data_IF_641051025443
#
_entry.id   IF_641051025443
#
_cell.length_a   1.000
_cell.length_b   1.000
_cell.length_c   1.000
_cell.angle_alpha   90.00
_cell.angle_beta   90.00
_cell.angle_gamma   90.00
#
_symmetry.space_group_name_H-M   'P 1'
#
loop_
_entity.id
_entity.type
_entity.pdbx_description
1 polymer ?
#
# COMPACT_ATOMS: atom_id res chain seq x y z
N UNK A 1 -10.58 0.84 2.32
CA UNK A 1 -10.65 2.39 2.19
C UNK A 1 -11.35 3.35 2.07
N UNK A 2 -11.25 4.64 2.66
CA UNK A 2 -12.72 5.59 2.60
C UNK A 2 -12.90 6.06 1.04
N UNK A 3 -14.11 5.71 0.50
CA UNK A 3 -14.48 5.81 -1.25
C UNK A 3 -13.91 6.93 -1.78
N UNK A 4 -13.87 8.11 -1.00
CA UNK A 4 -13.12 9.06 -1.64
C UNK A 4 -11.43 9.01 -1.68
N UNK A 5 -11.16 8.35 -0.86
CA UNK A 5 -9.32 7.96 -1.25
C UNK A 5 -9.52 7.28 -2.29
N UNK A 6 -10.20 6.35 -2.41
CA UNK A 6 -10.11 5.08 -3.62
C UNK A 6 -10.00 6.13 -4.70
N UNK A 7 -11.19 7.26 -5.24
CA UNK A 7 -11.64 7.97 -6.38
C UNK A 7 -10.34 8.96 -6.68
N UNK A 8 -9.62 9.49 -5.43
CA UNK A 8 -8.82 10.41 -5.62
C UNK A 8 -7.66 9.89 -5.70
N UNK A 9 -6.92 7.85 -5.92
CA UNK A 9 -5.90 8.10 -6.26
C UNK A 9 -6.27 7.13 -7.50
N UNK A 10 -7.12 6.91 -7.82
CA UNK A 10 -7.71 6.16 -9.14
C UNK A 10 -7.41 7.62 -10.45
N UNK A 11 -8.08 8.29 -9.77
CA UNK A 11 -7.96 9.61 -11.05
C UNK A 11 -6.38 9.80 -11.55
N UNK A 12 -5.87 10.24 -9.68
CA UNK A 12 -3.76 9.92 -9.91
C UNK A 12 -3.22 9.31 -11.10
N UNK A 13 -3.51 8.14 -10.56
CA UNK A 13 -3.22 6.84 -11.17
C UNK A 13 -3.56 6.94 -12.66
N UNK A 14 -4.69 7.29 -13.08
CA UNK A 14 -5.22 7.60 -15.17
C UNK A 14 -4.26 8.37 -15.32
N UNK A 15 -3.05 9.29 -14.89
CA UNK A 15 -2.81 10.53 -15.38
C UNK A 15 -1.15 10.21 -15.48
N UNK A 16 -0.20 10.39 -16.54
CA UNK A 16 1.46 10.10 -16.40
C UNK A 16 1.99 10.90 -15.42
N UNK A 17 1.27 12.10 -15.29
CA UNK A 17 1.58 13.53 -14.71
C UNK A 17 1.47 12.76 -12.91
N UNK A 18 0.27 12.55 -12.79
CA UNK A 18 -0.34 11.61 -11.08
C UNK A 18 0.45 10.62 -10.96
N UNK A 19 1.45 9.76 -12.18
CA UNK A 19 2.14 8.38 -11.57
C UNK A 19 3.71 9.02 -11.70
N UNK A 20 4.18 10.01 -11.75
CA UNK A 20 5.93 10.34 -12.08
C UNK A 20 6.32 10.03 -11.40
N UNK A 21 5.79 10.13 -9.83
CA UNK A 21 6.66 10.19 -8.84
C UNK A 21 6.99 8.58 -8.22
N UNK A 22 5.85 7.79 -8.78
CA UNK A 22 5.34 6.67 -8.02
C UNK A 22 6.23 5.99 -8.96
N UNK A 23 6.97 5.54 -10.09
CA UNK A 23 7.27 5.08 -10.61
C UNK A 23 8.76 3.95 -10.21
N UNK A 24 9.24 4.74 -9.23
CA UNK A 24 10.63 3.81 -8.48
C UNK A 24 10.84 3.09 -7.40
N UNK A 25 10.85 2.28 -7.09
CA UNK A 25 10.61 1.59 -5.58
C UNK A 25 11.50 2.76 -4.50
N UNK A 26 11.03 2.12 -3.60
CA UNK A 26 11.65 3.10 -2.17
C UNK A 26 12.38 1.97 -1.69
N UNK A 27 13.94 2.71 -1.58
CA UNK A 27 15.32 2.27 -1.10
C UNK A 27 14.90 1.03 0.34
N UNK A 28 14.27 1.72 1.32
CA UNK A 28 13.67 1.10 2.42
C UNK A 28 13.01 -0.38 2.30
N UNK A 29 12.30 -0.10 1.29
CA UNK A 29 11.77 -1.44 0.82
C UNK A 29 12.71 -2.57 -0.15
N UNK A 30 13.32 -1.92 -1.25
CA UNK A 30 14.50 -2.70 -2.23
C UNK A 30 15.72 -3.01 -1.40
N UNK A 31 15.71 -2.70 -0.25
CA UNK A 31 16.91 -2.72 0.77
C UNK A 31 16.40 -4.22 1.80
N UNK A 32 15.51 -4.46 1.42
CA UNK A 32 14.69 -5.45 2.48
C UNK A 32 15.08 -6.84 1.71
N UNK A 33 15.36 -6.78 0.49
CA UNK A 33 15.74 -7.47 -0.29
C UNK A 33 16.24 -9.11 0.16
N UNK A 34 17.30 -9.09 0.59
CA UNK A 34 18.45 -9.92 0.99
C UNK A 34 17.77 -10.65 1.99
N UNK A 35 17.62 -9.94 3.30
CA UNK A 35 17.00 -9.88 4.66
C UNK A 35 15.72 -11.22 4.22
N UNK A 36 14.23 -10.88 2.89
CA UNK A 36 13.71 -11.84 2.29
C UNK A 36 14.09 -13.38 2.30
N UNK A 37 15.18 -12.98 1.06
CA UNK A 37 15.87 -14.46 0.54
C UNK A 37 16.44 -15.31 1.62
N UNK A 38 17.09 -14.49 2.50
CA UNK A 38 17.82 -15.43 4.01
C UNK A 38 16.91 -16.13 4.53
N UNK A 39 16.00 -15.53 4.42
CA UNK A 39 14.70 -16.05 5.33
C UNK A 39 13.57 -16.99 4.22
N UNK A 40 14.12 -17.15 3.40
CA UNK A 40 13.16 -18.27 2.37
C UNK A 40 11.37 -17.29 2.06
N UNK A 41 11.56 -16.52 2.13
CA UNK A 41 10.39 -16.03 1.79
C UNK A 41 10.34 -16.07 0.06
N UNK A 42 9.19 -16.41 -0.33
CA UNK A 42 8.62 -16.55 -1.30
C UNK A 42 7.28 -15.89 -2.06
N UNK A 43 6.90 -15.70 -0.80
CA UNK A 43 5.51 -14.85 -1.55
C UNK A 43 5.28 -13.23 -0.74
N UNK A 44 5.11 -12.59 -1.53
CA UNK A 44 4.99 -11.19 -1.38
C UNK A 44 3.97 -10.62 -1.68
N UNK A 45 2.91 -10.27 -0.22
CA UNK A 45 1.28 -9.00 -0.60
C UNK A 45 2.14 -7.81 -0.48
N UNK A 46 1.90 -6.85 -1.66
CA UNK A 46 1.83 -5.47 -1.47
C UNK A 46 0.69 -4.76 -1.51
N UNK A 47 -0.19 -4.63 -0.37
CA UNK A 47 -1.10 -3.98 0.32
C UNK A 47 -1.03 -2.44 -0.06
N UNK A 48 -2.02 -1.89 -1.24
CA UNK A 48 -2.18 -0.56 -1.84
C UNK A 48 -0.97 -0.25 -2.87
N UNK A 49 -0.71 -1.10 -3.80
CA UNK A 49 0.60 -1.28 -4.71
C UNK A 49 0.34 -0.20 -5.32
N UNK A 50 -0.88 0.28 -5.67
CA UNK A 50 -0.77 1.57 -6.43
C UNK A 50 -0.68 1.15 -8.47
N UNK A 51 0.28 2.02 -8.96
CA UNK A 51 0.58 1.89 -9.98
C UNK A 51 2.24 0.24 -10.05
N UNK A 52 2.09 -0.43 -8.88
CA UNK A 52 3.09 -1.43 -8.86
C UNK A 52 4.38 -1.28 -8.43
N UNK A 53 4.88 -0.34 -8.08
CA UNK A 53 6.03 0.11 -8.10
C UNK A 53 6.75 -1.38 -7.59
N UNK A 54 6.44 -1.25 -6.31
CA UNK A 54 7.30 -2.55 -5.20
C UNK A 54 6.84 -4.09 -5.67
N UNK A 55 5.70 -4.30 -6.05
CA UNK A 55 5.59 -5.23 -6.64
C UNK A 55 6.34 -5.87 -7.81
N UNK A 56 6.29 -5.00 -9.24
CA UNK A 56 6.63 -5.27 -9.75
C UNK A 56 8.44 -5.57 -9.59
N UNK A 57 9.18 -4.52 -8.86
CA UNK A 57 10.04 -4.90 -8.58
C UNK A 57 10.83 -5.96 -7.23
N UNK A 58 9.43 -6.69 -6.59
CA UNK A 58 9.65 -7.97 -6.22
C UNK A 58 10.01 -8.98 -6.80
N UNK A 59 9.03 -9.18 -7.93
CA UNK A 59 9.07 -9.91 -9.00
C UNK A 59 9.68 -9.78 -10.10
N UNK A 60 10.43 -8.86 -10.19
CA UNK A 60 11.67 -8.93 -11.15
C UNK A 60 13.10 -9.57 -10.13
N UNK A 61 13.30 -9.81 -8.70
CA UNK A 61 13.60 -10.31 -7.94
C UNK A 61 13.58 -11.60 -7.61
N UNK A 62 12.26 -12.24 -8.30
CA UNK A 62 11.63 -13.84 -7.92
C UNK A 62 10.87 -14.15 -6.89
N UNK A 63 10.31 -12.92 -6.67
CA UNK A 63 9.64 -13.35 -5.74
C UNK A 63 8.06 -13.60 -5.88
N UNK A 64 7.00 -14.68 -5.83
CA UNK A 64 5.58 -14.79 -6.27
C UNK A 64 4.91 -13.47 -5.58
N UNK A 65 4.08 -12.49 -6.25
CA UNK A 65 3.65 -11.13 -5.41
C UNK A 65 2.59 -11.15 -5.90
N UNK A 66 1.20 -11.12 -4.46
CA UNK A 66 0.26 -10.91 -4.55
C UNK A 66 -0.26 -9.02 -4.38
N UNK A 67 -0.82 -8.16 -5.20
CA UNK A 67 -0.71 -6.87 -5.29
C UNK A 67 -1.94 -6.52 -5.31
N UNK A 68 -2.41 -5.76 -4.32
CA UNK A 68 -4.29 -5.13 -3.86
C UNK A 68 -3.99 -4.12 -3.78
N UNK A 69 -4.98 -3.30 -4.44
CA UNK A 69 -5.08 -1.78 -4.45
C UNK A 69 -6.75 -2.01 -4.91
N UNK A 70 -6.91 -0.54 -3.70
CA UNK A 70 -8.81 -0.29 -4.39
C UNK A 70 -9.13 0.94 -5.76
N UNK A 71 -7.83 1.44 -6.38
CA UNK A 71 -8.02 2.40 -7.32
C UNK A 71 -7.38 1.27 -8.59
N UNK A 72 -8.62 1.02 -9.44
CA UNK A 72 -8.32 0.06 -11.09
C UNK A 72 -7.40 0.40 -12.14
N UNK A 73 -7.29 1.97 -11.58
CA UNK A 73 -6.39 2.65 -12.74
C UNK A 73 -4.70 2.58 -12.92
N UNK A 74 -4.80 2.40 -11.20
CA UNK A 74 -2.93 1.72 -11.01
C UNK A 74 -2.94 0.15 -11.03
N UNK A 75 -3.96 -0.30 -10.78
CA UNK A 75 -4.05 -2.09 -10.74
C UNK A 75 -3.56 -2.59 -13.24
N UNK A 76 -4.39 -1.06 -13.85
CA UNK A 76 -4.57 -1.26 -15.44
C UNK A 76 -3.08 -0.92 -15.69
N UNK A 77 -2.54 -0.26 -14.76
CA UNK A 77 -1.16 0.32 -15.39
C UNK A 77 -0.16 -0.37 -14.82
N UNK A 78 -0.18 -0.88 -13.40
CA UNK A 78 0.74 -2.16 -13.13
C UNK A 78 0.69 -3.77 -13.84
N UNK A 79 -0.64 -4.35 -14.48
CA UNK A 79 -0.87 -5.16 -15.56
C UNK A 79 -0.01 -4.70 -16.76
N UNK A 80 -0.22 -3.62 -17.23
CA UNK A 80 0.40 -3.40 -18.85
C UNK A 80 2.10 -3.63 -18.58
N UNK A 81 2.59 -3.02 -17.38
CA UNK A 81 4.17 -2.51 -17.33
C UNK A 81 4.52 -4.42 -17.07
N UNK A 82 3.76 -5.18 -16.17
CA UNK A 82 4.43 -6.61 -15.79
C UNK A 82 4.30 -7.21 -17.51
N UNK A 83 3.58 -7.36 -17.85
CA UNK A 83 3.09 -7.86 -18.92
C UNK A 83 4.37 -7.41 -20.30
N UNK A 84 4.65 -5.82 -20.39
CA UNK A 84 6.01 -5.37 -20.54
C UNK A 84 7.30 -6.05 -20.91
N UNK A 85 7.43 -6.26 -19.31
CA UNK A 85 8.77 -6.78 -19.04
C UNK A 85 9.09 -8.31 -18.76
N UNK A 86 7.64 -8.77 -19.16
CA UNK A 86 8.03 -10.33 -19.56
C UNK A 86 7.40 -11.16 -17.35
N UNK A 87 6.69 -10.39 -16.93
CA UNK A 87 6.76 -10.66 -15.38
C UNK A 87 5.15 -11.12 -15.10
N UNK A 88 4.93 -11.91 -14.21
CA UNK A 88 3.90 -12.31 -13.85
C UNK A 88 3.55 -11.71 -11.87
N UNK A 89 2.24 -11.03 -11.99
CA UNK A 89 1.71 -10.42 -10.81
C UNK A 89 0.58 -10.99 -11.19
N UNK A 90 0.03 -11.43 -9.45
CA UNK A 90 -1.26 -11.68 -8.91
C UNK A 90 -1.87 -10.28 -8.67
N UNK A 91 -2.44 -9.93 -9.50
CA UNK A 91 -3.60 -8.37 -9.60
C UNK A 91 -5.01 -8.58 -8.75
N UNK A 92 -5.17 -7.76 -7.92
CA UNK A 92 -6.56 -7.83 -7.23
C UNK A 92 -7.15 -6.18 -7.14
N UNK A 93 -8.21 -5.73 -7.51
CA UNK A 93 -9.20 -4.86 -6.31
C UNK A 93 -9.92 -5.23 -5.29
N UNK A 94 -9.33 -4.86 -4.19
CA UNK A 94 -9.75 -5.30 -3.12
C UNK A 94 -9.29 -4.03 -1.89
N UNK A 95 -10.15 -3.99 -0.68
CA UNK A 95 -9.77 -2.98 0.17
C UNK A 95 -9.25 -3.71 1.63
N UNK A 96 -7.88 -3.01 1.62
CA UNK A 96 -7.08 -3.35 3.20
C UNK A 96 -7.84 -3.87 4.32
N UNK A 97 -9.42 -3.68 4.60
CA UNK A 97 -9.78 -3.39 5.48
C UNK A 97 -10.61 -5.05 5.52
N UNK A 98 -10.07 -5.84 4.66
CA UNK A 98 -10.90 -6.98 4.37
C UNK A 98 -10.35 -8.19 3.00
N UNK A 99 -9.08 -8.08 3.71
CA UNK A 99 -7.67 -9.04 2.71
C UNK A 99 -8.56 -10.13 2.15
N UNK A 100 -8.78 -11.03 0.79
CA UNK A 100 -8.84 -12.13 0.01
C UNK A 100 -7.71 -12.89 0.27
N UNK A 101 -7.56 -13.26 1.67
CA UNK A 101 -6.14 -14.57 2.04
C UNK A 101 -6.34 -14.94 3.04
N UNK A 102 -6.04 -16.82 3.51
CA UNK A 102 -6.02 -16.56 4.42
C UNK A 102 -5.22 -16.45 5.70
N UNK A 103 -5.67 -16.84 6.29
CA UNK A 103 -4.77 -16.56 7.78
C UNK A 103 -3.65 -17.46 7.61
N UNK A 104 -2.24 -16.91 8.11
CA UNK A 104 -0.89 -17.13 8.09
C UNK A 104 -0.40 -17.42 6.78
N UNK A 105 -0.68 -16.73 5.51
CA UNK A 105 -0.30 -17.10 4.47
C UNK A 105 0.97 -16.54 4.30
N UNK A 106 1.52 -15.56 4.46
CA UNK A 106 2.51 -14.60 4.29
C UNK A 106 3.62 -14.55 5.22
N UNK A 107 5.29 -15.07 5.01
CA UNK A 107 6.14 -14.95 5.76
C UNK A 107 6.95 -13.25 5.73
N UNK A 108 6.07 -12.02 4.64
CA UNK A 108 6.61 -10.32 4.85
C UNK A 108 5.06 -10.33 3.85
N UNK A 109 4.34 -8.97 4.56
CA UNK A 109 3.79 -8.47 4.02
C UNK A 109 4.34 -6.40 3.91
N UNK A 110 3.94 -6.47 2.57
CA UNK A 110 3.94 -4.52 2.29
C UNK A 110 2.90 -3.65 2.62
N UNK A 111 3.21 -2.77 2.77
CA UNK A 111 2.22 -1.67 2.47
C UNK A 111 2.53 -0.25 2.88
N UNK A 112 3.01 0.38 1.77
CA UNK A 112 3.88 1.40 1.35
C UNK A 112 2.97 2.64 1.23
N UNK A 113 2.98 3.88 2.09
CA UNK A 113 1.97 5.15 2.00
C UNK A 113 0.18 4.60 1.96
N UNK A 114 -0.12 3.65 2.84
CA UNK A 114 -1.52 3.24 2.80
C UNK A 114 -1.97 3.13 3.41
N UNK A 115 -1.76 2.63 5.15
CA UNK A 115 -2.59 2.35 6.03
C UNK A 115 -3.08 3.26 6.66
N UNK A 116 -2.32 4.44 6.15
CA UNK A 116 -3.06 5.60 7.55
C UNK A 116 -3.84 6.54 7.25
N UNK A 117 -4.37 6.22 5.19
CA UNK A 117 -5.48 6.97 4.92
C UNK A 117 -6.85 6.36 5.67
N UNK A 118 -7.36 7.13 6.50
CA UNK A 118 -8.44 6.82 7.29
C UNK A 118 -8.62 7.90 8.81
N UNK A 119 -8.92 7.03 9.87
CA UNK A 119 -9.01 7.12 11.14
C UNK A 119 -8.34 6.09 11.91
N UNK A 120 -7.89 6.34 12.86
CA UNK A 120 -7.20 5.39 14.07
C UNK A 120 -8.01 3.41 13.94
N UNK A 121 -9.22 3.98 13.87
CA UNK A 121 -10.80 3.08 13.54
C UNK A 121 -10.16 2.12 12.29
N UNK A 122 -9.80 2.71 11.11
CA UNK A 122 -9.58 2.25 10.15
C UNK A 122 -7.87 1.60 9.96
N UNK A 123 -7.08 2.35 10.36
CA UNK A 123 -5.64 1.73 10.73
C UNK A 123 -5.62 0.27 11.78
N UNK A 124 -6.64 0.29 12.67
CA UNK A 124 -6.29 -0.60 13.33
C UNK A 124 -6.89 -1.39 12.49
N UNK A 125 -7.95 -1.06 12.02
CA UNK A 125 -8.83 -3.01 11.11
C UNK A 125 -7.58 -3.35 10.11
N UNK A 126 -7.50 -2.83 9.46
CA UNK A 126 -5.75 -2.90 8.42
C UNK A 126 -4.85 -3.72 9.15
N UNK A 127 -4.50 -3.08 10.46
CA UNK A 127 -3.24 -3.81 11.32
C UNK A 127 -3.53 -5.32 11.21
N UNK A 128 -4.69 -5.33 11.86
CA UNK A 128 -5.32 -6.61 11.98
C UNK A 128 -5.78 -7.61 11.03
N UNK A 129 -6.21 -7.48 9.74
CA UNK A 129 -6.11 -7.82 8.66
C UNK A 129 -4.77 -8.39 8.39
N UNK A 130 -3.68 -7.28 8.59
CA UNK A 130 -2.27 -7.85 8.12
C UNK A 130 -1.46 -8.61 9.12
N UNK A 131 -1.78 -8.29 10.55
CA UNK A 131 -1.40 -9.50 11.34
C UNK A 131 -2.35 -10.59 11.10
N UNK A 132 -3.35 -11.11 11.10
CA UNK A 132 -3.92 -12.45 10.50
C UNK A 132 -3.11 -13.17 9.43
N UNK A 133 -3.05 -12.22 8.34
CA UNK A 133 -2.50 -13.05 7.23
C UNK A 133 -0.87 -13.30 7.50
N UNK A 134 -0.55 -12.52 8.16
CA UNK A 134 1.15 -12.65 8.49
C UNK A 134 1.34 -13.88 9.21
N UNK A 135 2.36 -15.07 9.00
CA UNK A 135 3.20 -16.18 9.65
C UNK A 135 3.36 -15.80 10.94
N UNK A 136 3.15 -16.71 12.09
CA UNK A 136 4.34 -16.31 13.22
C UNK A 136 5.90 -16.26 12.44
N UNK A 137 6.20 -15.08 13.35
CA UNK A 137 7.58 -14.32 13.15
C UNK A 137 7.83 -13.77 11.23
N UNK A 138 6.98 -13.51 10.75
CA UNK A 138 6.77 -13.08 9.54
C UNK A 138 6.80 -11.23 10.01
N UNK A 139 7.35 -10.84 9.03
CA UNK A 139 7.76 -9.33 8.83
C UNK A 139 6.73 -8.45 7.97
N UNK A 140 6.39 -7.13 8.40
CA UNK A 140 5.40 -6.47 8.14
C UNK A 140 6.39 -5.32 8.14
N UNK A 141 5.93 -4.30 7.07
CA UNK A 141 6.27 -3.32 6.29
C UNK A 141 6.04 -2.51 5.95
N UNK A 142 5.94 -1.16 6.61
CA UNK A 142 4.44 -0.24 6.52
C UNK A 142 4.86 1.05 6.60
N UNK A 143 4.46 2.21 6.50
CA UNK A 143 4.82 3.23 6.36
C UNK A 143 3.61 4.25 7.08
N UNK A 144 3.86 5.27 8.29
CA UNK A 144 2.67 5.92 9.19
C UNK A 144 3.49 7.29 8.88
N UNK A 145 2.09 8.39 9.01
CA UNK A 145 2.63 9.97 9.39
C UNK A 145 2.75 10.05 10.76
N UNK A 146 4.03 10.81 10.85
CA UNK A 146 4.24 11.11 12.50
C UNK A 146 3.57 12.26 12.89
N UNK A 147 3.46 12.68 14.46
CA UNK A 147 2.81 13.71 14.62
C UNK A 147 3.62 14.81 14.89
N UNK A 148 5.17 14.70 13.94
CA UNK A 148 6.57 15.34 14.06
C UNK A 148 6.02 15.75 12.85
N UNK A 149 5.42 15.52 11.90
CA UNK A 149 5.73 16.06 10.72
C UNK A 149 4.74 17.68 10.48
N UNK A 150 4.95 18.18 9.17
CA UNK A 150 4.94 20.01 9.51
C UNK A 150 3.36 19.44 8.69
N UNK A 151 3.05 18.91 8.63
CA UNK A 151 1.20 18.49 8.34
C UNK A 151 0.93 18.30 9.33
N UNK A 152 1.08 17.73 10.41
CA UNK A 152 0.02 17.34 11.71
C UNK A 152 -0.53 18.58 12.21
N UNK A 153 -1.67 18.53 12.30
CA UNK A 153 -2.60 19.72 13.04
C UNK A 153 -2.99 20.46 11.29
N UNK A 154 -3.17 20.31 10.14
CA UNK A 154 -3.78 20.85 9.73
C UNK A 154 -4.17 20.05 8.69
N UNK A 155 -5.49 21.99 7.91
CA UNK A 155 -6.67 21.34 7.70
C UNK A 155 -8.12 20.66 8.79
N UNK A 156 -9.07 20.16 8.44
CA UNK A 156 -9.68 20.15 9.14
C UNK A 156 -9.74 18.60 10.07
N UNK A 157 -9.57 18.80 11.10
CA UNK A 157 -9.62 17.65 11.99
C UNK A 157 -11.14 16.86 12.10
N UNK A 158 -10.95 15.84 12.18
CA UNK A 158 -12.55 14.74 12.10
C UNK A 158 -12.47 13.51 13.48
N UNK A 159 -11.33 13.53 13.77
CA UNK A 159 -10.99 13.02 14.90
C UNK A 159 -9.96 12.58 15.80
N UNK A 160 -9.61 12.22 17.27
CA UNK A 160 -8.47 12.41 17.38
C UNK A 160 -7.21 12.12 16.40
N UNK A 161 -6.21 13.04 16.30
CA UNK A 161 -4.95 12.65 15.54
C UNK A 161 -5.52 12.89 13.78
N UNK A 162 -6.25 12.93 13.24
CA UNK A 162 -7.11 12.64 12.30
C UNK A 162 -7.37 14.11 11.73
N UNK A 163 -6.95 14.21 9.92
CA UNK A 163 -6.95 15.33 9.64
C UNK A 163 -7.11 15.14 7.83
N UNK A 164 -8.49 15.79 7.32
CA UNK A 164 -8.80 16.05 6.08
C UNK A 164 -7.90 17.41 5.59
N UNK A 165 -6.69 17.45 4.68
CA UNK A 165 -6.13 18.30 3.94
C UNK A 165 -6.81 19.00 2.93
N UNK A 166 -6.98 20.05 2.58
CA UNK A 166 -7.42 20.78 1.48
C UNK A 166 -8.40 20.94 1.35
N UNK A 167 -9.03 21.58 0.11
CA UNK A 167 -10.33 21.56 0.26
C UNK A 167 -11.34 20.88 -1.39
N UNK A 168 -10.24 20.41 -1.86
CA UNK A 168 -10.50 18.88 -3.06
C UNK A 168 -11.99 18.45 -2.42
N UNK A 169 -12.91 17.81 -3.10
CA UNK A 169 -14.27 17.36 -2.82
C UNK A 169 -13.64 15.77 -2.40
N UNK A 170 -12.22 14.96 -2.96
CA UNK A 170 -11.60 14.14 -2.56
C UNK A 170 -10.98 13.81 -1.95
N UNK A 171 -10.48 14.68 -1.10
CA UNK A 171 -9.81 15.17 0.17
C UNK A 171 -10.22 14.22 1.29
N UNK A 172 -9.26 13.05 1.38
CA UNK A 172 -9.87 12.20 2.38
C UNK A 172 -8.80 12.21 4.00
N UNK A 173 -9.08 11.39 4.74
CA UNK A 173 -8.35 11.48 6.64
C UNK A 173 -7.19 10.79 6.24
N UNK A 174 -6.22 11.97 6.87
CA UNK A 174 -4.79 10.87 7.01
C UNK A 174 -4.87 10.97 8.49
N UNK A 175 -4.57 9.48 9.40
CA UNK A 175 -4.11 9.48 10.49
C UNK A 175 -2.65 9.68 11.34
N UNK A 176 -2.54 10.06 11.86
CA UNK A 176 -1.41 10.46 12.74
C UNK A 176 -1.00 9.81 13.53
N UNK A 177 0.38 9.30 14.43
CA UNK A 177 0.77 9.11 15.42
C UNK A 177 2.65 9.20 15.66
N UNK A 178 2.76 8.88 17.06
CA UNK A 178 3.76 9.17 17.88
C UNK A 178 5.01 7.70 17.20
#
# INVERSE_FOLDING_TARGET
>A
MAATAVEAWDERWATPAGRADWLVPHPAVAGLVPVLKARGAQHVPDLGCGVGRHALFFAEHGFAVEAIDGAAAGLDFACREAAARGLRLSLRQADADALPFADESFDYVLSWNVIFHGTMGDVGRRLAEIWRVLKPGGLFQGTMLSKRDVQFGRGRAIAPDTFIRGSDPKAHPHFYCD
#
